data_IF_876544326854
#
_entry.id   IF_876544326854
#
_cell.length_a   1.000
_cell.length_b   1.000
_cell.length_c   1.000
_cell.angle_alpha   90.00
_cell.angle_beta   90.00
_cell.angle_gamma   90.00
#
_symmetry.space_group_name_H-M   'P 1'
#
loop_
_entity.id
_entity.type
_entity.pdbx_description
1 polymer ?
#
# COMPACT_ATOMS: atom_id res chain seq x y z
N UNK A 1 -11.59 -0.17 24.85
CA UNK A 1 -12.37 -1.30 26.03
C UNK A 1 -11.76 -3.08 25.72
N UNK A 2 -11.11 -3.31 26.49
CA UNK A 2 -10.45 -4.47 26.50
C UNK A 2 -11.60 -5.83 26.98
N UNK A 3 -11.99 -6.75 25.85
CA UNK A 3 -12.84 -7.59 26.15
C UNK A 3 -12.10 -8.85 27.00
N UNK A 4 -11.14 -8.67 28.15
CA UNK A 4 -10.52 -10.12 28.61
C UNK A 4 -10.11 -9.59 29.95
N UNK A 5 -10.56 -8.30 30.37
CA UNK A 5 -10.21 -7.85 32.18
C UNK A 5 -8.67 -8.24 32.47
N UNK A 6 -7.98 -8.19 31.90
CA UNK A 6 -6.37 -8.40 32.15
C UNK A 6 -5.76 -7.68 31.84
N UNK A 7 -4.99 -6.38 32.76
CA UNK A 7 -4.19 -5.87 33.16
C UNK A 7 -3.15 -5.68 32.63
N UNK A 8 -2.01 -5.38 31.51
CA UNK A 8 -0.86 -5.89 31.07
C UNK A 8 -0.51 -4.64 30.94
N UNK A 9 0.75 -4.65 32.17
CA UNK A 9 1.07 -3.00 33.20
C UNK A 9 2.14 -2.71 31.76
N UNK A 10 2.75 -3.10 30.45
CA UNK A 10 3.48 -2.49 29.56
C UNK A 10 2.67 -2.77 28.41
N UNK A 11 1.67 -3.65 28.33
CA UNK A 11 1.28 -4.15 26.54
C UNK A 11 0.86 -2.97 25.66
N UNK A 12 0.24 -2.03 26.04
CA UNK A 12 -0.20 -0.85 25.79
C UNK A 12 0.99 0.26 24.79
N UNK A 13 1.79 0.40 25.56
CA UNK A 13 2.79 1.37 25.90
C UNK A 13 3.92 0.85 24.66
N UNK A 14 4.32 -0.28 25.24
CA UNK A 14 5.34 -1.01 24.49
C UNK A 14 4.48 -1.97 22.91
N UNK A 15 2.99 -1.76 22.94
CA UNK A 15 2.43 -2.20 21.43
C UNK A 15 2.88 -1.06 20.19
N UNK A 16 2.06 0.14 21.51
CA UNK A 16 2.03 2.00 20.55
C UNK A 16 3.45 2.27 20.00
N UNK A 17 4.86 1.67 20.39
CA UNK A 17 5.70 1.66 19.61
C UNK A 17 6.57 0.77 19.12
N UNK A 18 5.58 -0.11 18.84
CA UNK A 18 5.75 -1.17 17.31
C UNK A 18 5.46 -0.48 16.04
N UNK A 19 6.11 -0.55 14.91
CA UNK A 19 6.32 0.20 13.69
C UNK A 19 5.54 -0.91 13.13
N UNK A 20 5.02 -1.10 12.36
CA UNK A 20 4.08 -2.04 11.86
C UNK A 20 4.16 -1.97 10.13
N UNK A 21 4.35 -2.89 9.38
CA UNK A 21 4.51 -2.80 7.87
C UNK A 21 3.74 -3.97 7.24
N UNK A 22 2.79 -3.59 6.43
CA UNK A 22 1.71 -4.92 6.16
C UNK A 22 2.32 -4.68 4.54
N UNK A 23 2.41 -5.72 4.10
CA UNK A 23 3.27 -6.62 2.98
C UNK A 23 1.95 -7.03 2.14
N UNK A 24 1.02 -6.66 0.84
CA UNK A 24 0.25 -7.34 0.49
C UNK A 24 0.57 -7.19 -1.50
N UNK A 25 0.33 -8.24 -1.68
CA UNK A 25 0.60 -8.59 -3.46
C UNK A 25 -0.67 -9.52 -4.40
N UNK A 26 -1.09 -8.51 -5.56
CA UNK A 26 -2.34 -8.90 -6.44
C UNK A 26 -1.42 -9.42 -7.79
N UNK A 27 -1.46 -10.43 -8.22
CA UNK A 27 -1.08 -10.96 -9.48
C UNK A 27 -2.06 -11.26 -10.28
N UNK A 28 -3.67 -11.02 -9.97
CA UNK A 28 -4.78 -11.73 -10.85
C UNK A 28 -5.80 -11.07 -10.46
N UNK A 29 -7.60 -10.87 -11.10
CA UNK A 29 -8.56 -9.82 -10.81
C UNK A 29 -8.27 -8.59 -10.10
N UNK A 30 -7.68 -8.05 -10.68
CA UNK A 30 -7.48 -6.53 -10.51
C UNK A 30 -8.90 -5.68 -10.07
N UNK A 31 -9.75 -6.06 -10.94
CA UNK A 31 -11.17 -5.43 -11.13
C UNK A 31 -11.86 -6.03 -9.73
N UNK A 32 -12.02 -7.46 -9.48
CA UNK A 32 -13.12 -7.88 -9.09
C UNK A 32 -12.77 -7.55 -7.67
N UNK A 33 -11.46 -6.94 -7.31
CA UNK A 33 -10.94 -7.18 -5.36
C UNK A 33 -10.68 -6.03 -4.73
N UNK A 34 -11.12 -5.05 -6.34
CA UNK A 34 -10.81 -2.80 -5.58
C UNK A 34 -11.22 -2.77 -4.51
N UNK A 35 -12.15 -2.64 -4.05
CA UNK A 35 -13.65 -2.15 -3.13
C UNK A 35 -13.16 -3.07 -1.80
N UNK A 36 -13.15 -4.46 -1.71
CA UNK A 36 -12.44 -5.29 -0.54
C UNK A 36 -11.43 -5.20 -0.31
N UNK A 37 -10.64 -4.52 -1.13
CA UNK A 37 -9.47 -4.50 -0.91
C UNK A 37 -9.29 -3.28 0.07
N UNK A 38 -9.97 -2.01 -0.81
CA UNK A 38 -9.42 -0.81 -0.47
C UNK A 38 -10.52 -0.49 0.79
N UNK A 39 -11.47 -1.14 1.64
CA UNK A 39 -11.82 -1.29 2.81
C UNK A 39 -11.23 -1.98 3.75
N UNK A 40 -10.30 -3.09 3.43
CA UNK A 40 -9.50 -3.69 4.33
C UNK A 40 -8.49 -2.54 4.62
N UNK A 41 -7.61 -2.28 3.15
CA UNK A 41 -6.62 -1.17 3.35
C UNK A 41 -7.19 0.05 4.69
N UNK A 42 -8.15 0.95 3.98
CA UNK A 42 -9.09 1.83 4.93
C UNK A 42 -9.64 1.35 6.71
N UNK A 43 -9.92 0.05 7.06
CA UNK A 43 -10.25 -0.43 8.08
C UNK A 43 -8.96 -0.47 9.28
N UNK A 44 -7.88 -0.87 8.71
CA UNK A 44 -7.01 -1.36 9.75
C UNK A 44 -6.25 -0.22 9.88
N UNK A 45 -5.85 0.38 9.87
CA UNK A 45 -5.32 2.26 10.30
C UNK A 45 -6.56 2.81 11.05
N UNK A 46 -7.31 2.68 10.69
CA UNK A 46 -8.66 3.09 11.50
C UNK A 46 -8.63 2.56 12.54
N UNK A 47 -8.91 1.34 12.68
CA UNK A 47 -8.96 0.56 13.96
C UNK A 47 -8.01 0.80 14.70
N UNK A 48 -6.53 0.48 14.06
CA UNK A 48 -5.33 0.60 15.16
C UNK A 48 -5.11 1.90 15.52
N UNK A 49 -5.38 2.92 15.14
CA UNK A 49 -5.15 4.43 15.48
C UNK A 49 -6.14 4.92 16.70
N UNK A 50 -7.16 4.13 16.10
CA UNK A 50 -8.10 4.37 17.30
C UNK A 50 -7.85 4.22 19.24
N UNK A 51 -7.21 2.84 18.39
CA UNK A 51 -6.78 2.36 19.60
C UNK A 51 -5.03 2.63 20.55
N UNK A 52 -4.22 2.87 19.54
CA UNK A 52 -2.73 3.31 19.18
C UNK A 52 -2.89 4.58 18.55
N UNK A 53 -2.79 5.72 19.09
CA UNK A 53 -2.98 6.90 18.21
C UNK A 53 -1.81 7.32 17.83
N UNK A 54 -0.38 6.97 18.61
CA UNK A 54 0.74 7.26 17.79
C UNK A 54 1.84 5.94 17.22
N UNK A 55 0.71 4.92 16.86
CA UNK A 55 1.32 3.70 16.31
C UNK A 55 2.13 4.06 15.20
N UNK A 56 3.34 3.64 14.31
CA UNK A 56 3.58 4.05 12.73
C UNK A 56 3.07 3.07 11.93
N UNK A 57 2.31 3.15 10.73
CA UNK A 57 1.98 2.26 9.97
C UNK A 57 2.37 2.54 8.57
N UNK A 58 2.96 1.88 8.12
CA UNK A 58 3.39 1.60 6.61
C UNK A 58 2.37 0.20 6.07
N UNK A 59 2.40 0.57 4.99
CA UNK A 59 2.01 -0.56 4.05
C UNK A 59 2.80 -0.84 2.54
N UNK A 60 2.81 -1.74 1.88
CA UNK A 60 3.69 -1.87 0.96
C UNK A 60 2.25 -3.18 0.11
N UNK A 61 2.18 -2.58 -1.33
CA UNK A 61 1.37 -3.19 -1.62
C UNK A 61 1.83 -3.13 -3.67
N UNK A 62 1.91 -4.33 -3.66
CA UNK A 62 2.36 -5.02 -5.22
C UNK A 62 1.35 -5.61 -6.33
N UNK A 63 1.18 -4.26 -7.06
CA UNK A 63 -0.03 -4.82 -8.44
C UNK A 63 0.88 -5.15 -9.37
N UNK A 64 0.70 -6.00 -9.84
CA UNK A 64 0.79 -6.32 -11.47
C UNK A 64 -0.09 -5.16 -12.89
N UNK A 65 0.73 -5.09 -13.28
CA UNK A 65 0.12 -4.01 -14.45
C UNK A 65 -0.84 -4.90 -15.53
N UNK A 66 -0.42 -6.18 -15.62
CA UNK A 66 -0.64 -7.40 -16.33
C UNK A 66 -1.51 -8.42 -15.72
N UNK A 67 -2.40 -9.19 -15.97
CA UNK A 67 -2.72 -10.31 -15.22
C UNK A 67 -2.16 -11.46 -15.06
N UNK A 68 -2.12 -12.42 -14.67
CA UNK A 68 -1.69 -13.54 -15.14
C UNK A 68 -3.24 -14.54 -15.54
N UNK A 69 -3.15 -15.52 -16.87
CA UNK A 69 -3.98 -15.94 -16.89
C UNK A 69 -4.00 -17.29 -16.44
N UNK A 70 -5.52 -17.24 -15.60
CA UNK A 70 -5.68 -18.67 -14.93
C UNK A 70 -5.59 -19.83 -15.74
N UNK A 71 -5.97 -19.74 -17.18
CA UNK A 71 -6.31 -20.87 -18.01
C UNK A 71 -5.03 -21.37 -18.24
N UNK A 72 -4.23 -20.80 -18.83
CA UNK A 72 -2.75 -21.22 -19.15
C UNK A 72 -1.98 -21.62 -17.80
N UNK A 73 -1.87 -20.62 -16.66
CA UNK A 73 -1.31 -21.33 -15.53
C UNK A 73 -2.11 -22.50 -14.80
N UNK A 74 -3.00 -22.91 -15.02
CA UNK A 74 -3.48 -23.96 -14.85
C UNK A 74 -3.23 -25.08 -15.77
N UNK A 75 -2.68 -24.95 -17.02
CA UNK A 75 -2.08 -25.83 -17.50
C UNK A 75 -0.32 -25.91 -17.46
N UNK A 76 0.25 -25.24 -16.02
CA UNK A 76 1.55 -25.16 -15.93
C UNK A 76 2.41 -24.09 -17.18
N UNK A 77 1.62 -23.26 -17.79
CA UNK A 77 2.09 -22.08 -18.48
C UNK A 77 1.73 -20.50 -18.12
N UNK A 78 3.10 -20.02 -17.92
CA UNK A 78 2.83 -18.55 -17.60
C UNK A 78 2.88 -17.67 -18.53
N UNK A 79 1.47 -17.54 -18.58
CA UNK A 79 0.90 -16.06 -19.59
C UNK A 79 0.46 -15.12 -18.99
N UNK A 80 0.00 -14.08 -19.71
CA UNK A 80 -0.39 -12.42 -18.87
C UNK A 80 -1.29 -12.64 -20.08
N UNK A 81 -2.40 -11.54 -19.06
CA UNK A 81 -3.35 -11.10 -20.21
C UNK A 81 -2.48 -10.08 -21.02
N UNK A 82 -3.25 -9.33 -22.49
CA UNK A 82 -2.42 -8.31 -22.49
C UNK A 82 -3.25 -7.50 -22.01
N UNK A 83 -2.81 -6.31 -22.02
CA UNK A 83 -3.32 -4.86 -20.82
C UNK A 83 -4.32 -4.63 -21.49
N UNK A 84 -5.85 -3.96 -20.57
CA UNK A 84 -6.27 -3.65 -21.35
C UNK A 84 -7.34 -2.01 -20.74
N UNK A 85 -7.67 -1.31 -21.84
CA UNK A 85 -8.29 0.03 -21.43
C UNK A 85 -8.82 0.28 -19.61
N UNK A 86 -9.85 -1.13 -19.19
CA UNK A 86 -10.44 -1.73 -18.26
C UNK A 86 -8.94 -1.67 -16.86
N UNK A 87 -8.40 -2.48 -17.05
CA UNK A 87 -7.76 -2.82 -16.46
C UNK A 87 -6.75 -1.53 -15.87
N UNK A 88 -6.29 -0.29 -17.25
CA UNK A 88 -6.00 0.91 -16.75
C UNK A 88 -6.68 1.56 -15.66
N UNK A 89 -7.76 1.55 -16.17
CA UNK A 89 -9.08 2.21 -15.09
C UNK A 89 -8.70 2.21 -13.87
N UNK A 90 -8.77 0.10 -13.43
CA UNK A 90 -8.36 -0.33 -12.35
C UNK A 90 -7.28 0.75 -11.28
N UNK A 91 -5.90 0.35 -11.74
CA UNK A 91 -4.65 1.11 -11.92
C UNK A 91 -4.93 2.17 -11.09
N UNK A 92 -5.71 3.37 -11.95
CA UNK A 92 -5.67 4.76 -11.43
C UNK A 92 -6.51 4.56 -10.77
N UNK A 93 -7.77 3.87 -10.39
CA UNK A 93 -8.27 3.93 -9.15
C UNK A 93 -7.38 3.21 -7.92
N UNK A 94 -6.93 2.58 -7.95
CA UNK A 94 -5.86 1.99 -7.05
C UNK A 94 -4.91 2.94 -6.86
N UNK A 95 -4.37 3.84 -7.46
CA UNK A 95 -2.71 4.55 -6.99
C UNK A 95 -4.01 6.17 -6.40
N UNK A 96 -5.27 6.47 -6.97
CA UNK A 96 -6.35 7.24 -5.96
C UNK A 96 -6.19 6.97 -4.83
N UNK A 97 -6.74 5.93 -4.66
CA UNK A 97 -7.27 5.30 -3.20
C UNK A 97 -5.98 5.21 -2.20
N UNK A 98 -4.95 4.70 -2.59
CA UNK A 98 -3.87 4.66 -2.07
C UNK A 98 -3.10 5.67 -1.44
N UNK A 99 -2.99 6.96 -2.77
CA UNK A 99 -2.89 8.60 -2.28
C UNK A 99 -3.30 8.93 -1.07
N UNK A 100 -4.84 9.14 -1.68
CA UNK A 100 -6.02 9.06 -0.40
C UNK A 100 -5.32 8.84 0.98
N UNK A 101 -5.26 7.92 1.47
CA UNK A 101 -4.64 6.78 2.58
C UNK A 101 -3.55 7.03 2.88
N UNK A 102 -2.86 7.79 2.02
CA UNK A 102 -1.04 7.93 2.60
C UNK A 102 -0.92 9.18 3.27
N UNK A 103 0.48 9.03 3.83
CA UNK A 103 0.97 10.50 4.33
C UNK A 103 0.46 11.09 5.97
N UNK A 104 -0.29 10.20 6.87
CA UNK A 104 -0.60 10.91 8.11
C UNK A 104 0.59 11.30 8.91
N UNK A 105 1.03 12.64 9.18
CA UNK A 105 1.92 12.85 9.91
C UNK A 105 1.65 13.34 11.35
N UNK A 106 0.45 13.57 11.87
CA UNK A 106 -0.20 13.87 13.09
C UNK A 106 -1.45 12.83 13.54
N UNK A 107 -1.55 12.53 14.89
CA UNK A 107 -2.73 12.23 15.27
C UNK A 107 -3.77 12.76 15.23
N UNK A 108 -3.60 14.22 14.55
CA UNK A 108 -4.80 14.93 14.51
C UNK A 108 -4.91 14.98 12.96
N UNK A 109 -4.32 14.19 11.90
CA UNK A 109 -4.62 13.78 10.80
C UNK A 109 -6.12 12.45 10.74
N UNK A 110 -6.21 12.28 9.63
CA UNK A 110 -7.50 11.28 9.48
C UNK A 110 -7.06 9.87 9.81
N UNK A 111 -7.27 9.48 10.86
CA UNK A 111 -7.55 7.92 11.53
C UNK A 111 -7.07 6.90 10.19
N UNK A 112 -7.93 6.96 9.47
CA UNK A 112 -7.45 6.11 8.48
C UNK A 112 -6.42 5.98 7.38
N UNK A 113 -5.61 6.72 7.64
CA UNK A 113 -4.77 7.14 6.86
C UNK A 113 -3.26 6.37 7.32
N UNK A 114 -2.18 5.76 6.70
CA UNK A 114 -1.44 5.51 6.41
C UNK A 114 0.25 6.48 6.73
N UNK A 115 1.23 6.63 7.57
CA UNK A 115 2.24 7.12 7.47
C UNK A 115 2.72 7.15 6.62
N UNK A 116 2.83 5.72 5.66
CA UNK A 116 3.38 5.80 4.60
C UNK A 116 3.06 4.19 3.79
N UNK A 117 2.15 4.76 2.53
CA UNK A 117 1.91 3.71 1.54
C UNK A 117 3.28 3.74 0.78
N UNK A 118 3.65 2.27 0.42
CA UNK A 118 4.21 2.03 -1.34
C UNK A 118 3.42 1.47 -1.76
N UNK A 119 3.17 1.86 -3.29
CA UNK A 119 2.59 1.11 -4.33
C UNK A 119 3.35 0.97 -5.51
N UNK A 120 3.96 -0.71 -5.44
CA UNK A 120 4.77 -1.05 -6.35
C UNK A 120 3.74 -1.46 -7.66
N UNK A 121 4.11 -0.45 -8.81
CA UNK A 121 3.28 -1.30 -9.77
C UNK A 121 4.74 -2.30 -11.01
N UNK A 122 4.38 -3.33 -11.12
CA UNK A 122 4.85 -4.15 -11.44
C UNK A 122 4.41 -4.75 -13.02
N UNK A 123 5.53 -4.87 -13.88
CA UNK A 123 5.07 -5.55 -15.21
C UNK A 123 5.77 -7.20 -15.42
N UNK A 124 5.28 -8.20 -15.03
CA UNK A 124 6.17 -9.65 -14.82
C UNK A 124 5.99 -10.09 -15.73
N UNK A 125 5.68 -9.81 -17.47
CA UNK A 125 5.81 -10.33 -18.69
C UNK A 125 6.85 -9.80 -19.28
N UNK A 126 7.19 -8.42 -18.90
CA UNK A 126 8.90 -8.17 -19.25
C UNK A 126 10.05 -9.18 -18.58
N UNK A 127 11.12 -9.02 -19.01
CA UNK A 127 12.62 -9.97 -18.81
C UNK A 127 13.57 -8.84 -19.00
N UNK A 128 14.25 -8.08 -18.46
CA UNK A 128 13.83 -8.05 -16.94
C UNK A 128 12.81 -7.62 -16.25
N UNK A 129 11.98 -8.33 -14.98
CA UNK A 129 10.82 -7.09 -14.56
C UNK A 129 10.73 -5.66 -14.67
N UNK A 130 9.91 -4.89 -15.16
CA UNK A 130 9.76 -3.52 -15.00
C UNK A 130 9.18 -2.91 -13.77
N UNK A 131 9.32 -2.32 -13.13
CA UNK A 131 9.03 -1.62 -12.29
C UNK A 131 8.53 -0.07 -12.60
N UNK A 132 7.24 0.54 -12.11
CA UNK A 132 6.82 1.61 -12.59
C UNK A 132 7.20 2.29 -11.05
N UNK A 133 7.78 3.84 -11.60
CA UNK A 133 8.34 4.65 -10.40
C UNK A 133 7.51 5.72 -10.07
N UNK A 134 6.95 5.96 -11.73
CA UNK A 134 6.32 7.36 -11.45
C UNK A 134 5.44 7.81 -12.89
N UNK A 135 4.59 8.36 -12.76
CA UNK A 135 3.38 8.78 -13.69
C UNK A 135 4.15 8.86 -15.71
N UNK A 136 5.43 8.96 -15.56
CA UNK A 136 5.80 9.12 -17.43
C UNK A 136 5.99 7.74 -17.81
N UNK A 137 6.62 6.86 -16.41
CA UNK A 137 6.82 5.46 -17.32
C UNK A 137 5.81 4.75 -17.63
N UNK A 138 4.31 5.55 -16.51
CA UNK A 138 3.08 4.60 -16.55
C UNK A 138 2.43 5.14 -17.73
N UNK A 139 2.38 6.34 -18.53
CA UNK A 139 2.01 7.07 -19.14
C UNK A 139 2.36 6.71 -21.01
N UNK A 140 3.68 6.33 -21.18
CA UNK A 140 4.83 6.33 -21.68
C UNK A 140 4.64 4.49 -22.50
N UNK A 141 4.34 3.52 -21.63
CA UNK A 141 3.48 2.16 -21.25
C UNK A 141 2.15 1.99 -21.83
N UNK A 142 1.57 2.90 -21.40
CA UNK A 142 -0.02 3.25 -21.95
C UNK A 142 -0.68 2.13 -21.18
N UNK A 143 0.02 2.61 -19.76
CA UNK A 143 -0.80 1.65 -18.53
C UNK A 143 -2.07 2.57 -17.96
N UNK A 144 -1.54 3.91 -17.66
CA UNK A 144 -2.96 4.76 -17.39
C UNK A 144 -3.88 5.17 -18.38
N UNK A 145 -4.90 5.60 -18.63
CA UNK A 145 -5.86 6.20 -19.08
C UNK A 145 -5.41 6.97 -19.59
N UNK A 146 -5.55 7.85 -20.88
CA UNK A 146 -4.84 9.05 -21.33
C UNK A 146 -5.90 10.15 -20.29
N UNK A 147 -5.19 11.03 -20.09
CA UNK A 147 -5.99 12.23 -19.49
C UNK A 147 -5.81 12.08 -17.58
N UNK A 148 -5.42 10.79 -17.49
CA UNK A 148 -5.57 10.24 -16.16
C UNK A 148 -4.98 11.41 -14.81
N UNK A 149 -5.50 11.70 -13.96
CA UNK A 149 -5.30 12.29 -12.82
C UNK A 149 -4.55 11.71 -11.75
N UNK A 150 -4.55 10.36 -11.45
CA UNK A 150 -3.68 9.85 -10.48
C UNK A 150 -2.12 10.33 -10.65
N UNK A 151 -1.98 10.70 -9.28
CA UNK A 151 -0.44 10.45 -9.30
C UNK A 151 0.67 9.48 -8.39
N UNK A 152 1.54 8.97 -8.66
CA UNK A 152 2.34 8.47 -8.14
C UNK A 152 3.48 9.16 -6.67
N UNK A 153 3.74 10.39 -7.00
CA UNK A 153 3.70 10.92 -5.83
C UNK A 153 3.78 10.26 -4.53
N UNK A 154 5.03 9.94 -3.78
CA UNK A 154 4.59 9.69 -2.70
C UNK A 154 4.41 8.12 -2.40
N UNK A 155 3.98 7.34 -3.69
CA UNK A 155 3.90 6.16 -3.43
C UNK A 155 4.67 5.11 -4.02
N UNK A 156 6.04 5.80 -4.66
CA UNK A 156 6.86 4.78 -4.86
C UNK A 156 7.45 4.28 -3.45
N UNK A 157 8.10 3.37 -3.44
CA UNK A 157 9.02 2.56 -2.32
C UNK A 157 10.41 2.93 -1.99
N UNK A 158 10.90 4.21 -2.78
CA UNK A 158 11.93 5.29 -2.73
C UNK A 158 11.61 6.03 -1.06
N UNK A 159 12.23 6.07 -0.62
CA UNK A 159 11.85 7.19 0.97
C UNK A 159 10.77 6.14 1.94
N UNK A 160 10.21 5.20 1.62
CA UNK A 160 9.55 4.91 2.38
C UNK A 160 9.83 4.26 3.93
N UNK A 161 10.88 3.84 3.68
CA UNK A 161 11.75 3.75 5.47
C UNK A 161 12.18 4.11 6.20
N UNK A 162 12.45 5.48 4.86
CA UNK A 162 13.40 6.80 6.12
C UNK A 162 12.21 7.72 5.80
N UNK A 163 11.04 7.95 5.85
CA UNK A 163 9.26 8.67 6.20
C UNK A 163 8.90 7.77 6.86
N UNK A 164 9.09 6.41 7.53
CA UNK A 164 8.46 5.94 8.47
C UNK A 164 9.34 6.06 9.93
N UNK A 165 10.73 5.71 9.74
CA UNK A 165 11.76 6.03 10.54
C UNK A 165 11.39 7.38 10.78
N UNK A 166 11.29 8.45 10.57
CA UNK A 166 11.36 9.78 10.53
C UNK A 166 10.37 10.60 11.55
N UNK A 167 8.72 9.59 10.99
CA UNK A 167 7.93 10.22 11.72
C UNK A 167 7.39 9.17 13.42
N UNK A 168 8.69 8.04 13.42
CA UNK A 168 8.75 6.92 14.88
C UNK A 168 9.28 7.86 15.30
N UNK A 169 10.67 8.34 14.84
CA UNK A 169 11.72 9.32 15.45
C UNK A 169 10.85 10.18 16.14
N UNK A 170 9.75 10.91 15.70
CA UNK A 170 9.44 12.59 15.79
C UNK A 170 8.07 12.16 17.01
N UNK A 171 7.89 10.53 17.19
CA UNK A 171 6.87 10.29 17.93
C UNK A 171 7.43 9.71 19.48
N UNK A 172 8.60 9.36 19.36
CA UNK A 172 8.84 8.13 20.13
C UNK A 172 10.48 9.13 20.84
N UNK A 173 10.94 9.38 19.78
CA UNK A 173 12.50 9.85 20.07
C UNK A 173 13.60 8.77 19.18
N UNK A 174 14.96 9.26 19.50
CA UNK A 174 15.59 8.66 18.56
C UNK A 174 16.41 7.69 19.80
N UNK A 175 17.25 6.36 19.31
CA UNK A 175 18.04 5.17 19.88
C UNK A 175 16.94 4.40 20.67
N UNK A 176 15.81 4.27 20.55
CA UNK A 176 14.95 3.20 20.69
C UNK A 176 15.26 1.86 20.08
N UNK A 177 15.94 2.10 19.22
CA UNK A 177 15.79 0.57 18.33
C UNK A 177 17.45 0.28 17.92
N UNK A 178 18.02 0.82 18.71
CA UNK A 178 19.40 0.69 18.60
C UNK A 178 19.97 0.16 20.49
#
# INVERSE_FOLDING_TARGET
MYATGVTEPYGELFTEHILSVNVRSQLSSIGNNIDTMYERTYAEPLNLHRILPKMVLGEVYLLSVRELDSAQVALNNVAYKSHTASVGRYIERYIKGFAALNMRSSQRDDDFKYERIALILADFSQTPVKIYNNNAELNADGILPAGSTADMTNLSYDGFVDRLTEVYDKRFGTGILS
#
